data_IF_873531991088
#
_entry.id   IF_873531991088
#
_cell.length_a   1.000
_cell.length_b   1.000
_cell.length_c   1.000
_cell.angle_alpha   90.00
_cell.angle_beta   90.00
_cell.angle_gamma   90.00
#
_symmetry.space_group_name_H-M   'P 1'
#
loop_
_entity.id
_entity.type
_entity.pdbx_description
1 polymer ?
#
# COMPACT_ATOMS: atom_id res chain seq x y z
N UNK A 1 -0.11 3.02 15.79
CA UNK A 1 0.63 3.71 15.02
C UNK A 1 1.07 5.08 15.22
N UNK A 2 1.92 4.97 14.94
CA UNK A 2 2.64 6.85 14.96
C UNK A 2 3.96 6.47 13.56
N UNK A 3 3.04 7.84 12.81
CA UNK A 3 3.91 7.91 11.95
C UNK A 3 4.89 9.12 11.83
N UNK A 4 6.13 9.19 11.71
CA UNK A 4 7.15 9.98 11.68
C UNK A 4 7.40 10.61 10.56
N UNK A 5 6.24 11.76 10.09
CA UNK A 5 7.41 12.43 8.56
C UNK A 5 7.76 13.37 8.90
N UNK A 6 8.44 14.33 7.99
CA UNK A 6 9.27 15.23 8.55
C UNK A 6 8.53 16.90 8.81
N UNK A 7 7.51 16.21 9.64
CA UNK A 7 6.69 17.51 9.77
C UNK A 7 5.91 17.39 10.75
N UNK A 8 6.20 15.95 10.94
CA UNK A 8 5.00 15.99 12.70
C UNK A 8 4.83 14.36 12.77
N UNK A 9 4.43 14.35 14.84
CA UNK A 9 3.97 12.69 15.15
C UNK A 9 2.62 12.64 14.66
N UNK A 10 2.23 11.78 14.09
CA UNK A 10 0.64 11.69 13.64
C UNK A 10 0.12 10.24 14.93
N UNK A 11 -0.74 10.02 15.50
CA UNK A 11 -1.11 8.80 16.14
C UNK A 11 -2.30 8.45 15.46
N UNK A 12 -2.37 7.39 14.94
CA UNK A 12 -3.81 6.59 14.15
C UNK A 12 -4.45 5.58 15.16
N UNK A 13 -5.54 7.03 15.67
CA UNK A 13 -6.41 5.40 16.47
C UNK A 13 -7.43 4.35 15.59
N UNK A 14 -8.31 3.66 16.15
CA UNK A 14 -9.03 2.96 15.24
C UNK A 14 -9.71 3.52 14.37
N UNK A 15 -10.13 3.32 12.95
CA UNK A 15 -10.78 3.52 12.06
C UNK A 15 -10.28 5.18 12.07
N UNK A 16 -8.80 5.73 12.04
CA UNK A 16 -8.55 6.43 11.23
C UNK A 16 -7.83 6.57 9.90
N UNK A 17 -8.15 6.97 8.98
CA UNK A 17 -7.52 7.57 7.93
C UNK A 17 -6.57 8.29 7.86
N UNK A 18 -5.07 7.80 6.93
CA UNK A 18 -4.25 8.90 6.84
C UNK A 18 -3.71 8.71 5.64
N UNK A 19 -3.65 9.97 4.77
CA UNK A 19 -2.84 10.28 3.29
C UNK A 19 -1.36 10.21 4.14
N UNK A 20 -0.67 9.70 3.22
CA UNK A 20 0.93 9.64 3.64
C UNK A 20 1.56 10.16 2.01
N UNK A 21 2.37 11.01 2.10
CA UNK A 21 2.77 11.77 0.56
C UNK A 21 3.97 10.56 1.05
N UNK A 22 4.25 9.26 -0.39
CA UNK A 22 5.23 8.65 -0.43
C UNK A 22 6.57 9.09 -0.94
N UNK A 23 6.98 10.40 -1.31
CA UNK A 23 7.89 11.34 -1.34
C UNK A 23 8.70 11.73 -0.62
N UNK A 24 8.07 11.81 0.94
CA UNK A 24 8.94 11.88 2.08
C UNK A 24 8.90 10.73 2.99
N UNK A 25 10.15 10.79 3.98
CA UNK A 25 10.37 9.21 4.60
C UNK A 25 9.31 9.54 5.63
N UNK A 26 8.98 8.30 6.49
CA UNK A 26 7.89 7.84 7.12
C UNK A 26 8.21 6.86 7.83
N UNK A 27 8.21 7.00 9.05
CA UNK A 27 8.47 5.40 10.07
C UNK A 27 7.15 5.34 10.89
N UNK A 28 6.65 4.07 10.79
CA UNK A 28 5.56 3.72 11.65
C UNK A 28 6.39 2.69 12.63
N UNK A 29 5.73 2.97 14.12
CA UNK A 29 5.93 2.67 15.18
C UNK A 29 4.80 2.05 16.01
N UNK A 30 4.73 0.83 16.55
CA UNK A 30 3.71 0.54 17.50
C UNK A 30 4.12 0.21 18.57
N UNK A 31 4.05 0.79 19.61
CA UNK A 31 4.29 0.77 21.08
C UNK A 31 3.34 -0.08 22.02
N UNK A 32 2.86 -0.87 21.07
CA UNK A 32 1.83 -2.10 22.03
C UNK A 32 2.12 -3.52 21.75
N UNK A 33 1.67 -4.28 22.70
CA UNK A 33 1.94 -5.50 21.92
C UNK A 33 0.91 -6.71 21.17
N UNK A 34 0.01 -5.48 21.38
CA UNK A 34 -1.20 -5.80 19.93
C UNK A 34 -0.71 -5.89 18.70
N UNK A 35 -1.36 -6.82 18.32
CA UNK A 35 -1.61 -6.61 16.54
C UNK A 35 -2.26 -5.87 15.91
N UNK A 36 -1.52 -5.13 15.39
CA UNK A 36 -2.15 -3.99 14.47
C UNK A 36 -2.04 -3.88 13.26
N UNK A 37 -3.16 -4.17 12.37
CA UNK A 37 -3.87 -3.75 11.11
C UNK A 37 -4.12 -2.76 10.38
N UNK A 38 -3.14 -2.56 9.23
CA UNK A 38 -3.19 -1.14 8.38
C UNK A 38 -3.76 -1.63 7.24
N UNK A 39 -4.55 -0.94 6.39
CA UNK A 39 -4.78 -1.34 5.19
C UNK A 39 -4.06 -0.01 4.15
N UNK A 40 -3.54 -0.65 3.48
CA UNK A 40 -2.66 0.39 2.51
C UNK A 40 -3.62 0.73 1.36
N UNK A 41 -3.71 1.86 0.57
CA UNK A 41 -4.33 2.35 -0.72
C UNK A 41 -3.97 2.66 -1.22
N UNK A 42 -3.05 2.97 -2.32
CA UNK A 42 -2.68 3.72 -3.53
C UNK A 42 -3.09 3.69 -4.26
N UNK A 43 -3.20 4.75 -5.09
CA UNK A 43 -3.90 5.61 -6.27
C UNK A 43 -2.60 6.00 -7.21
N UNK A 44 -3.06 5.89 -8.54
CA UNK A 44 -2.50 5.73 -9.80
C UNK A 44 -2.50 7.76 -9.61
N UNK A 45 -1.38 8.51 -9.17
CA UNK A 45 -1.05 9.84 -9.72
C UNK A 45 -1.52 10.08 -11.25
N UNK A 46 -1.98 10.95 -11.74
CA UNK A 46 -2.38 11.64 -13.03
C UNK A 46 -1.45 12.34 -13.59
N UNK A 47 -0.51 11.45 -14.36
CA UNK A 47 0.37 12.57 -14.83
C UNK A 47 -0.59 13.33 -16.46
N UNK A 48 0.11 14.53 -16.77
CA UNK A 48 -0.33 15.25 -17.55
C UNK A 48 0.10 15.12 -19.15
N UNK A 49 -0.54 14.91 -20.15
CA UNK A 49 -0.58 14.40 -21.77
C UNK A 49 0.53 15.00 -22.08
N UNK A 50 1.75 14.06 -22.95
CA UNK A 50 1.44 12.73 -23.21
C UNK A 50 2.02 11.60 -21.87
N UNK A 51 2.98 12.13 -21.20
CA UNK A 51 3.32 10.99 -19.82
C UNK A 51 2.20 10.12 -19.48
N UNK A 52 0.80 10.52 -19.77
CA UNK A 52 0.06 9.62 -19.34
C UNK A 52 -0.34 8.26 -20.03
N UNK A 53 -0.48 8.68 -21.18
CA UNK A 53 -0.13 7.38 -22.10
C UNK A 53 1.23 6.37 -21.72
N UNK A 54 2.18 7.28 -21.63
CA UNK A 54 3.47 6.55 -21.15
C UNK A 54 3.40 5.48 -20.14
N UNK A 55 2.57 5.99 -18.85
CA UNK A 55 2.37 5.31 -17.27
C UNK A 55 1.15 4.40 -17.93
N UNK A 56 0.12 4.60 -18.59
CA UNK A 56 -0.89 3.91 -18.79
C UNK A 56 0.03 2.15 -18.87
N UNK A 57 0.70 2.46 -20.61
CA UNK A 57 1.39 1.25 -21.10
C UNK A 57 2.37 0.77 -20.06
N UNK A 58 3.11 1.45 -19.18
CA UNK A 58 4.40 1.01 -17.92
C UNK A 58 3.29 -0.40 -17.14
N UNK A 59 2.42 0.88 -16.46
CA UNK A 59 1.24 0.10 -15.48
C UNK A 59 0.81 -1.29 -16.34
N UNK A 60 0.14 -1.27 -17.29
CA UNK A 60 -0.46 -2.36 -18.29
C UNK A 60 0.48 -3.91 -18.28
N UNK A 61 2.32 -3.29 -18.14
CA UNK A 61 2.90 -4.11 -18.84
C UNK A 61 3.91 -4.68 -17.13
N UNK A 62 3.61 -3.72 -16.43
CA UNK A 62 4.21 -4.20 -14.66
C UNK A 62 3.59 -5.49 -14.05
N UNK A 63 2.02 -5.50 -14.29
CA UNK A 63 1.34 -6.49 -14.15
C UNK A 63 1.71 -8.52 -14.56
N UNK A 64 2.92 -8.02 -15.98
CA UNK A 64 3.32 -9.31 -16.73
C UNK A 64 4.59 -9.42 -16.07
N UNK A 65 5.11 -8.54 -14.87
CA UNK A 65 6.38 -8.74 -14.13
C UNK A 65 6.43 -10.07 -13.39
N UNK A 66 7.65 -10.81 -12.51
CA UNK A 66 7.16 -11.91 -12.00
C UNK A 66 7.31 -11.58 -10.49
N UNK A 67 7.86 -10.36 -10.59
CA UNK A 67 7.63 -9.44 -8.82
C UNK A 67 5.59 -9.39 -8.68
N UNK A 68 5.28 -8.74 -9.21
CA UNK A 68 4.07 -8.42 -9.18
C UNK A 68 3.02 -9.79 -9.50
N UNK A 69 3.21 -10.62 -10.37
CA UNK A 69 2.93 -12.28 -10.01
C UNK A 69 2.80 -12.92 -9.04
N UNK A 70 3.55 -12.64 -8.66
CA UNK A 70 4.71 -13.52 -7.30
C UNK A 70 3.94 -12.85 -5.53
N UNK A 71 3.46 -11.50 -5.88
CA UNK A 71 2.65 -10.96 -4.89
C UNK A 71 1.27 -11.26 -4.76
N UNK A 72 0.67 -11.65 -6.16
CA UNK A 72 -0.71 -11.80 -6.43
C UNK A 72 -0.89 -13.19 -6.26
N UNK A 73 0.34 -14.36 -6.46
CA UNK A 73 -0.29 -15.19 -6.07
C UNK A 73 0.06 -15.83 -4.93
N UNK A 74 1.00 -15.22 -3.96
CA UNK A 74 0.99 -15.09 -1.96
C UNK A 74 -0.09 -14.62 -1.24
N UNK A 75 -1.21 -13.43 -2.27
CA UNK A 75 -2.00 -13.02 -1.41
C UNK A 75 -3.22 -14.43 -1.93
N UNK A 76 -3.58 -14.92 -3.03
CA UNK A 76 -4.42 -15.59 -3.37
C UNK A 76 -4.20 -17.06 -2.25
N UNK A 77 -2.87 -17.46 -2.02
CA UNK A 77 -2.53 -18.41 -1.26
C UNK A 77 -3.01 -18.41 0.31
N UNK A 78 -2.68 -16.72 0.64
CA UNK A 78 -3.18 -16.41 2.13
C UNK A 78 -4.67 -16.28 2.03
N UNK A 79 -5.59 -16.10 0.80
CA UNK A 79 -7.03 -15.79 1.18
C UNK A 79 -7.25 -17.43 1.38
N UNK A 80 -6.63 -18.14 0.38
CA UNK A 80 -7.13 -20.07 0.73
C UNK A 80 -7.03 -20.34 1.96
N UNK A 81 -5.93 -20.08 2.71
CA UNK A 81 -6.05 -20.35 4.29
C UNK A 81 -6.74 -20.00 5.26
N UNK A 82 -7.03 -18.13 5.21
CA UNK A 82 -7.90 -17.80 6.03
C UNK A 82 -9.82 -17.46 5.32
N UNK A 83 -9.48 -17.83 4.48
CA UNK A 83 -11.38 -17.78 3.48
C UNK A 83 -11.75 -18.62 2.62
N UNK A 84 -11.40 -20.01 3.41
CA UNK A 84 -12.62 -21.24 2.66
C UNK A 84 -13.66 -20.93 2.65
N UNK A 85 -13.85 -20.73 1.29
CA UNK A 85 -15.31 -20.75 1.23
C UNK A 85 -16.00 -22.21 1.83
N UNK A 86 -17.62 -22.12 2.32
CA UNK A 86 -17.87 -23.00 2.75
C UNK A 86 -18.66 -23.84 1.42
#
# INVERSE_FOLDING_TARGET
>A
MFLLGGYGVVSARNTARIVVDDAYEHEAWNHSRHTRVVLFVDFVKPPRFPANLVNRCLLGLAVFTPFVREGVDNLREWEKRFYPRP
#
